data_IF_386750385111
#
_entry.id   IF_386750385111
#
_cell.length_a   1.000
_cell.length_b   1.000
_cell.length_c   1.000
_cell.angle_alpha   90.00
_cell.angle_beta   90.00
_cell.angle_gamma   90.00
#
_symmetry.space_group_name_H-M   'P 1'
#
loop_
_entity.id
_entity.type
_entity.pdbx_description
1 polymer ?
#
# COMPACT_ATOMS: atom_id res chain seq x y z
N UNK A 1 -16.12 -8.89 -17.46
CA UNK A 1 -17.38 -9.18 -18.32
C UNK A 1 -17.29 -7.65 -19.08
N UNK A 2 -17.62 -7.76 -20.42
CA UNK A 2 -18.03 -7.02 -21.46
C UNK A 2 -19.28 -6.15 -20.63
N UNK A 3 -19.59 -5.01 -21.23
CA UNK A 3 -20.87 -4.72 -20.68
C UNK A 3 -21.92 -4.28 -21.89
N UNK A 4 -23.08 -4.86 -22.27
CA UNK A 4 -24.49 -4.14 -23.20
C UNK A 4 -24.27 -2.76 -23.66
N UNK A 5 -24.28 -2.75 -24.76
CA UNK A 5 -24.59 -1.76 -25.38
C UNK A 5 -25.56 -0.31 -24.41
N UNK A 6 -26.87 -0.95 -24.12
CA UNK A 6 -28.05 -0.55 -22.57
C UNK A 6 -26.93 -0.02 -21.52
N UNK A 7 -26.39 -1.12 -20.85
CA UNK A 7 -25.86 -0.62 -19.79
C UNK A 7 -24.49 0.21 -20.26
N UNK A 8 -23.51 0.28 -20.62
CA UNK A 8 -22.36 1.18 -21.26
C UNK A 8 -23.06 2.56 -21.45
N UNK A 9 -24.70 2.78 -22.17
CA UNK A 9 -25.11 4.08 -22.43
C UNK A 9 -25.82 4.17 -20.52
N UNK A 10 -26.04 3.34 -20.05
CA UNK A 10 -26.58 3.77 -18.42
C UNK A 10 -25.15 4.70 -18.20
N UNK A 11 -24.03 4.02 -17.96
CA UNK A 11 -22.85 4.26 -17.30
C UNK A 11 -22.70 5.71 -17.71
N UNK A 12 -22.38 5.97 -18.97
CA UNK A 12 -22.32 6.97 -19.86
C UNK A 12 -23.21 8.40 -19.34
N UNK A 13 -24.17 8.14 -19.20
CA UNK A 13 -25.53 8.91 -18.61
C UNK A 13 -25.02 9.02 -17.24
N UNK A 14 -24.58 8.34 -16.01
CA UNK A 14 -24.32 8.54 -14.56
C UNK A 14 -25.13 7.84 -14.17
N UNK A 15 -25.84 6.69 -14.51
CA UNK A 15 -27.15 5.88 -14.47
C UNK A 15 -26.41 4.31 -13.94
N UNK A 16 -27.35 3.99 -12.91
CA UNK A 16 -26.52 2.68 -12.15
C UNK A 16 -27.64 1.62 -12.85
N UNK A 17 -26.46 0.81 -14.12
CA UNK A 17 -27.13 -0.07 -14.24
C UNK A 17 -27.27 -1.61 -13.17
N UNK A 18 -28.74 -2.11 -13.91
CA UNK A 18 -28.65 -3.49 -12.88
C UNK A 18 -27.82 -4.37 -12.26
N UNK A 19 -27.45 -4.36 -11.57
CA UNK A 19 -26.30 -5.70 -11.03
C UNK A 19 -26.51 -7.03 -11.15
N UNK A 20 -25.79 -8.09 -11.41
CA UNK A 20 -26.28 -9.67 -11.21
C UNK A 20 -26.44 -9.47 -9.27
N UNK A 21 -27.62 -9.89 -9.08
CA UNK A 21 -28.12 -10.10 -7.57
C UNK A 21 -28.02 -12.13 -7.46
N UNK A 22 -27.85 -12.47 -6.51
CA UNK A 22 -28.02 -13.56 -5.95
C UNK A 22 -28.24 -14.14 -4.54
N UNK A 23 -29.26 -15.16 -4.61
CA UNK A 23 -30.23 -15.48 -3.02
C UNK A 23 -29.35 -15.77 -1.95
N UNK A 24 -29.15 -14.83 -1.12
CA UNK A 24 -28.21 -14.95 0.14
C UNK A 24 -29.27 -14.96 1.32
N UNK A 25 -29.14 -16.00 2.42
CA UNK A 25 -30.59 -16.23 3.16
C UNK A 25 -31.59 -15.68 2.39
N UNK A 26 -32.45 -15.86 2.13
CA UNK A 26 -33.49 -15.53 1.59
C UNK A 26 -33.48 -14.28 1.27
N UNK A 27 -32.79 -13.17 1.04
CA UNK A 27 -32.19 -11.91 0.36
C UNK A 27 -31.93 -11.89 -0.89
N UNK A 28 -31.95 -11.05 -1.95
CA UNK A 28 -31.57 -10.68 -3.13
C UNK A 28 -30.26 -9.73 -2.81
N UNK A 29 -29.02 -9.93 -2.97
CA UNK A 29 -27.66 -9.27 -3.00
C UNK A 29 -26.91 -8.96 -3.98
N UNK A 30 -26.54 -8.28 -4.26
CA UNK A 30 -25.43 -8.00 -5.67
C UNK A 30 -24.34 -9.22 -5.32
N UNK A 31 -23.88 -9.49 -6.26
CA UNK A 31 -23.63 -10.83 -6.07
C UNK A 31 -21.55 -10.24 -5.27
N UNK A 32 -21.35 -9.41 -5.58
CA UNK A 32 -20.08 -9.39 -4.75
C UNK A 32 -20.13 -8.96 -3.47
N UNK A 33 -21.42 -8.73 -2.75
CA UNK A 33 -21.96 -8.87 -1.88
C UNK A 33 -22.91 -10.63 -1.34
N UNK A 34 -22.43 -11.10 -1.24
CA UNK A 34 -23.07 -12.60 -1.71
C UNK A 34 -22.31 -13.25 -0.17
N UNK A 35 -21.45 -12.51 0.63
CA UNK A 35 -20.77 -13.23 1.43
C UNK A 35 -19.05 -13.80 1.71
N UNK A 36 -18.88 -14.79 2.79
CA UNK A 36 -17.25 -13.97 3.29
C UNK A 36 -16.55 -14.31 2.12
N UNK A 37 -16.95 -15.38 0.94
CA UNK A 37 -15.91 -15.82 -0.16
C UNK A 37 -15.83 -14.56 -0.77
N UNK A 38 -16.65 -13.44 -1.23
CA UNK A 38 -16.08 -12.06 -1.67
C UNK A 38 -15.92 -10.79 -0.86
N UNK A 39 -15.52 -11.45 0.09
CA UNK A 39 -15.30 -10.53 1.28
C UNK A 39 -13.55 -9.80 1.04
N UNK A 40 -12.80 -10.47 0.80
CA UNK A 40 -11.43 -10.19 0.65
C UNK A 40 -11.34 -9.09 -0.40
N UNK A 41 -12.48 -8.94 -1.58
CA UNK A 41 -12.13 -7.94 -2.24
C UNK A 41 -12.51 -6.97 -1.94
N UNK A 42 -13.64 -6.53 -1.20
CA UNK A 42 -14.22 -5.62 -0.69
C UNK A 42 -13.41 -4.45 0.81
N UNK A 43 -12.11 -5.07 0.86
CA UNK A 43 -10.79 -4.12 1.85
C UNK A 43 -10.50 -3.18 0.88
N UNK A 44 -10.83 -3.67 -0.28
CA UNK A 44 -9.53 -2.70 -1.44
C UNK A 44 -8.31 -3.12 -2.10
N UNK A 45 -7.46 -3.10 -3.06
CA UNK A 45 -5.89 -3.54 -3.34
C UNK A 45 -5.00 -3.40 -2.04
N UNK A 46 -5.22 -2.46 -1.10
CA UNK A 46 -4.07 -2.71 0.07
C UNK A 46 -4.63 -3.22 1.57
N UNK A 47 -5.77 -3.86 1.49
CA UNK A 47 -6.35 -4.55 2.90
C UNK A 47 -5.38 -5.45 3.13
N UNK A 48 -4.40 -6.26 2.53
CA UNK A 48 -3.83 -6.93 2.94
C UNK A 48 -2.55 -6.38 3.62
N UNK A 49 -2.03 -5.32 3.55
CA UNK A 49 -1.23 -4.81 3.63
C UNK A 49 -1.65 -3.14 4.34
N UNK A 50 -2.58 -3.44 5.62
CA UNK A 50 -3.61 -2.20 6.09
C UNK A 50 -2.72 -1.00 6.70
N UNK A 51 -1.55 -1.84 7.44
CA UNK A 51 -0.70 -0.96 8.17
C UNK A 51 0.70 -0.39 7.54
N UNK A 52 1.28 -1.30 6.22
CA UNK A 52 2.54 -1.08 5.51
C UNK A 52 2.62 0.61 4.55
N UNK A 53 1.57 0.56 4.25
CA UNK A 53 1.30 1.47 3.43
C UNK A 53 1.29 2.95 3.31
N UNK A 54 0.14 3.15 4.51
CA UNK A 54 0.21 4.52 5.33
C UNK A 54 1.29 4.47 6.71
N UNK A 55 2.30 3.29 6.69
CA UNK A 55 3.23 3.69 7.56
C UNK A 55 4.60 4.18 7.06
N UNK A 56 4.66 3.45 5.84
CA UNK A 56 5.72 4.08 4.46
C UNK A 56 4.95 5.68 4.30
N UNK A 57 4.11 5.76 4.09
CA UNK A 57 3.96 7.06 3.59
C UNK A 57 4.06 8.20 4.70
N UNK A 58 3.89 7.85 6.09
CA UNK A 58 3.88 8.58 7.30
C UNK A 58 5.64 8.36 7.54
N UNK A 59 6.36 7.44 7.33
CA UNK A 59 7.58 7.00 7.60
C UNK A 59 8.69 7.76 6.47
N UNK A 60 8.06 7.91 5.18
CA UNK A 60 8.46 8.94 4.04
C UNK A 60 8.49 10.54 4.70
N UNK A 61 7.54 11.05 4.88
CA UNK A 61 7.26 12.44 5.27
C UNK A 61 8.18 12.90 6.32
N UNK A 62 7.83 11.74 7.82
CA UNK A 62 8.97 11.92 9.29
C UNK A 62 10.17 11.86 8.90
N UNK A 63 10.55 10.68 7.86
CA UNK A 63 12.06 10.57 7.45
C UNK A 63 12.23 11.66 6.57
N UNK A 64 11.33 12.04 5.72
CA UNK A 64 12.01 13.30 4.84
C UNK A 64 12.09 14.93 5.82
N UNK A 65 11.33 14.53 6.87
CA UNK A 65 11.59 15.84 7.94
C UNK A 65 12.41 16.05 8.73
N UNK A 66 13.38 14.76 9.16
CA UNK A 66 14.25 14.30 9.84
C UNK A 66 15.70 14.53 8.51
N UNK A 67 15.74 14.07 7.79
CA UNK A 67 16.43 14.17 6.78
C UNK A 67 17.02 15.41 5.84
N UNK A 68 15.58 16.54 6.45
CA UNK A 68 16.40 18.04 5.32
C UNK A 68 16.99 18.52 6.80
N UNK A 69 18.04 19.33 5.90
CA UNK A 69 19.19 19.22 6.50
C UNK A 69 19.60 20.08 8.04
N UNK A 70 19.88 18.92 8.96
CA UNK A 70 20.80 19.25 9.97
C UNK A 70 22.41 19.98 9.44
N UNK A 71 22.77 20.14 8.29
CA UNK A 71 23.28 20.75 7.85
C UNK A 71 23.30 21.81 6.87
N UNK A 72 22.38 22.51 6.72
CA UNK A 72 22.54 23.83 5.89
C UNK A 72 21.98 24.82 7.02
N UNK A 73 23.65 25.19 7.86
CA UNK A 73 23.32 26.73 8.29
C UNK A 73 24.43 26.66 9.49
N UNK A 74 25.49 26.66 8.97
CA UNK A 74 27.12 26.53 9.52
C UNK A 74 28.13 26.62 8.57
N UNK A 75 27.85 27.45 7.46
CA UNK A 75 29.67 27.59 6.52
C UNK A 75 30.40 26.45 6.39
N UNK A 76 30.30 25.93 5.20
CA UNK A 76 31.98 25.85 4.33
C UNK A 76 31.51 26.06 2.88
N UNK A 77 32.36 26.87 2.32
CA UNK A 77 32.58 26.83 0.79
C UNK A 77 33.27 25.50 0.10
N UNK A 78 32.65 25.11 -1.01
CA UNK A 78 32.72 24.80 -2.11
C UNK A 78 32.44 23.79 -2.46
N UNK A 79 32.08 23.01 -3.57
CA UNK A 79 32.52 21.90 -4.39
C UNK A 79 31.32 20.90 -4.94
N UNK A 80 31.22 21.18 -6.01
CA UNK A 80 30.33 19.72 -6.70
C UNK A 80 29.08 19.43 -6.62
N UNK A 81 28.74 19.79 -8.22
CA UNK A 81 27.72 19.16 -8.51
C UNK A 81 27.93 17.39 -8.94
N UNK A 82 27.77 17.00 -7.79
CA UNK A 82 28.04 15.40 -7.87
C UNK A 82 26.93 14.31 -7.92
N UNK A 83 26.69 14.16 -9.05
CA UNK A 83 25.80 12.72 -9.32
C UNK A 83 26.12 11.57 -8.59
N UNK A 84 25.14 10.97 -8.25
CA UNK A 84 24.85 10.02 -7.49
C UNK A 84 24.72 9.51 -5.68
N UNK A 85 23.42 9.16 -5.74
CA UNK A 85 23.46 8.36 -4.63
C UNK A 85 21.76 7.42 -5.04
N UNK A 86 21.80 6.72 -6.46
CA UNK A 86 21.04 5.88 -5.78
C UNK A 86 22.15 4.66 -5.78
N UNK A 87 23.21 4.61 -4.97
CA UNK A 87 23.77 3.63 -4.49
C UNK A 87 24.74 3.77 -3.15
N UNK A 88 24.41 3.48 -1.85
CA UNK A 88 24.97 3.23 -0.86
C UNK A 88 24.42 3.32 0.33
N UNK A 89 23.68 2.01 0.83
CA UNK A 89 23.52 1.57 1.82
C UNK A 89 22.92 -0.01 2.02
N UNK A 90 23.08 -1.01 1.08
CA UNK A 90 23.15 -2.46 1.29
C UNK A 90 24.64 -2.52 2.14
N UNK A 91 25.29 -2.37 3.13
CA UNK A 91 25.84 -2.70 3.97
C UNK A 91 27.11 -1.77 4.93
N UNK A 92 26.68 -2.21 6.01
CA UNK A 92 27.14 -1.68 7.18
C UNK A 92 27.33 -1.93 8.88
N UNK A 93 26.93 -2.63 9.63
CA UNK A 93 27.00 -2.90 10.77
C UNK A 93 25.01 -2.67 11.30
N UNK A 94 24.50 -3.34 11.77
CA UNK A 94 24.70 -4.21 13.06
C UNK A 94 24.19 -5.96 13.09
N UNK A 95 24.73 -6.82 11.99
CA UNK A 95 24.60 -8.47 12.61
C UNK A 95 25.44 -8.70 13.89
N UNK A 96 25.46 -8.07 14.82
CA UNK A 96 26.24 -7.84 16.14
C UNK A 96 25.69 -7.52 17.22
N UNK A 97 24.47 -8.52 17.79
CA UNK A 97 24.23 -8.47 19.40
C UNK A 97 23.10 -9.32 19.73
N UNK A 98 23.33 -10.23 20.55
CA UNK A 98 22.70 -11.50 21.12
C UNK A 98 22.29 -12.66 20.45
N UNK A 99 22.54 -13.33 20.15
CA UNK A 99 22.68 -14.58 19.98
C UNK A 99 21.87 -15.29 20.99
N UNK A 100 20.67 -15.49 21.59
CA UNK A 100 19.58 -16.19 21.92
C UNK A 100 18.23 -16.94 21.60
N UNK A 101 18.78 -17.55 20.25
CA UNK A 101 17.93 -18.60 20.21
C UNK A 101 18.17 -20.28 20.58
N UNK A 102 18.74 -19.80 21.91
CA UNK A 102 18.67 -21.72 22.47
C UNK A 102 17.19 -22.57 22.02
N UNK A 103 17.65 -23.92 21.43
CA UNK A 103 16.83 -25.16 21.52
C UNK A 103 15.65 -24.87 21.88
N UNK A 104 15.09 -25.34 20.92
CA UNK A 104 13.17 -25.89 20.72
C UNK A 104 13.08 -26.49 19.72
N UNK A 105 13.40 -27.93 19.20
CA UNK A 105 13.31 -29.09 18.63
C UNK A 105 11.33 -29.51 18.93
N UNK A 106 10.78 -28.62 17.79
CA UNK A 106 9.91 -29.36 16.93
C UNK A 106 9.41 -29.75 16.01
#
# INVERSE_FOLDING_TARGET
>A
MPACEADAQMVERGLEPAAREVSVGGRQVPYWNAGPAYGPWAGGFFSPFGGLFPGILIGSMLGGAFASPVAYGGGYEGGDSGDGDFGGDFGGGDFGGGGDFGGGDF
#
